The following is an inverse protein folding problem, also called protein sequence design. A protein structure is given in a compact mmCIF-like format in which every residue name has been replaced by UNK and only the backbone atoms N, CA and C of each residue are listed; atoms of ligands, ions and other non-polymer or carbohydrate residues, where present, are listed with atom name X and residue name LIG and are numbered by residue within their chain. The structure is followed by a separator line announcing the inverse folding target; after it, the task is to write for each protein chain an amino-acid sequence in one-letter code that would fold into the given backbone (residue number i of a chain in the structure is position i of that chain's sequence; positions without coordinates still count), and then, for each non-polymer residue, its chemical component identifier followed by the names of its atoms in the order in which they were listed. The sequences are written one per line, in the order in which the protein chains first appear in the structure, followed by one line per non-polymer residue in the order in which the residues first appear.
data_IF_781267356402
#
_entry.id   IF_781267356402
#
_cell.length_a   1.000
_cell.length_b   1.000
_cell.length_c   1.000
_cell.angle_alpha   90.00
_cell.angle_beta   90.00
_cell.angle_gamma   90.00
#
_symmetry.space_group_name_H-M   'P 1'
#
loop_
_entity.id
_entity.type
_entity.pdbx_description
1 polymer ?
#
# COMPACT_ATOMS: atom_id res chain seq x y z
N UNK A 1 -18.99 31.40 -25.57
CA UNK A 1 -19.55 29.68 -26.05
C UNK A 1 -18.36 28.79 -25.56
N UNK A 2 -17.49 29.22 -26.03
CA UNK A 2 -16.17 27.74 -25.75
C UNK A 2 -15.86 27.75 -24.57
N UNK A 3 -15.78 28.91 -23.99
CA UNK A 3 -14.74 28.79 -22.52
C UNK A 3 -15.62 28.22 -21.33
N UNK A 4 -16.90 28.39 -21.48
CA UNK A 4 -17.69 27.73 -20.55
C UNK A 4 -18.16 26.34 -20.31
N UNK A 5 -17.51 25.88 -21.74
CA UNK A 5 -17.88 24.16 -21.86
C UNK A 5 -16.26 23.94 -21.13
N UNK A 6 -14.83 24.54 -21.38
CA UNK A 6 -14.30 24.36 -21.19
C UNK A 6 -13.96 24.16 -19.45
N UNK A 7 -14.28 24.65 -18.73
CA UNK A 7 -14.73 24.45 -16.93
C UNK A 7 -15.57 23.31 -16.96
N UNK A 8 -16.28 23.41 -17.71
CA UNK A 8 -17.35 21.71 -17.24
C UNK A 8 -16.57 20.79 -17.37
N UNK A 9 -15.49 20.60 -18.05
CA UNK A 9 -14.84 19.14 -18.27
C UNK A 9 -13.56 19.20 -17.33
N UNK A 10 -13.55 20.25 -16.63
CA UNK A 10 -12.48 20.18 -15.17
C UNK A 10 -13.15 19.55 -13.85
N UNK A 11 -14.69 19.21 -13.72
CA UNK A 11 -15.33 19.50 -12.71
C UNK A 11 -15.81 17.89 -12.64
N UNK A 12 -15.81 17.64 -14.17
CA UNK A 12 -15.91 15.87 -14.44
C UNK A 12 -15.05 14.90 -13.80
N UNK A 13 -13.76 15.24 -13.66
CA UNK A 13 -12.59 14.00 -13.70
C UNK A 13 -12.23 14.12 -11.95
N UNK A 14 -12.97 14.96 -11.45
CA UNK A 14 -12.82 15.03 -9.90
C UNK A 14 -13.71 13.79 -9.71
N UNK A 15 -13.82 12.72 -9.78
CA UNK A 15 -14.20 11.43 -9.10
C UNK A 15 -13.44 11.10 -8.27
N UNK A 16 -14.15 10.38 -7.17
CA UNK A 16 -13.84 10.33 -5.31
C UNK A 16 -12.25 9.81 -5.30
N UNK A 17 -11.35 10.02 -5.16
CA UNK A 17 -9.94 9.08 -4.79
C UNK A 17 -9.84 9.43 -3.37
N UNK A 18 -11.25 9.15 -2.74
CA UNK A 18 -11.18 9.11 -1.63
C UNK A 18 -11.89 7.80 -0.80
N UNK A 19 -12.59 6.92 -1.88
CA UNK A 19 -12.55 5.46 -1.36
C UNK A 19 -11.80 4.27 -1.06
N UNK A 20 -10.56 4.29 -2.43
CA UNK A 20 -9.15 3.59 -1.90
C UNK A 20 -8.82 3.59 -0.87
N UNK A 21 -8.22 4.64 -0.53
CA UNK A 21 -7.48 4.73 0.74
C UNK A 21 -7.92 4.77 2.49
N UNK A 22 -9.10 4.23 2.29
CA UNK A 22 -10.17 3.96 3.65
C UNK A 22 -9.69 2.14 3.57
N UNK A 23 -9.78 1.70 2.77
CA UNK A 23 -9.53 0.34 2.11
C UNK A 23 -8.55 -0.25 2.72
N UNK A 24 -7.25 0.61 1.80
CA UNK A 24 -6.29 0.29 2.09
C UNK A 24 -5.45 0.52 3.42
N UNK A 25 -6.14 1.64 3.95
CA UNK A 25 -5.41 1.96 5.31
C UNK A 25 -5.80 0.80 6.15
N UNK A 26 -7.31 0.30 5.99
CA UNK A 26 -7.68 -0.86 6.65
C UNK A 26 -6.74 -1.90 6.67
N UNK A 27 -6.55 -2.26 5.13
CA UNK A 27 -5.51 -3.64 5.28
C UNK A 27 -4.08 -3.08 5.72
N UNK A 28 -3.49 -2.16 6.32
CA UNK A 28 -2.35 -1.85 6.71
C UNK A 28 -2.27 -1.78 8.34
N UNK A 29 -3.43 -1.25 8.95
CA UNK A 29 -3.50 -2.02 9.97
C UNK A 29 -3.63 -3.02 10.49
N UNK A 30 -4.61 -4.22 9.72
CA UNK A 30 -5.07 -5.53 10.16
C UNK A 30 -3.72 -6.15 9.68
N UNK A 31 -3.20 -5.82 8.68
CA UNK A 31 -1.63 -6.34 7.82
C UNK A 31 -1.01 -6.71 9.38
N UNK A 32 -0.46 -5.13 9.85
CA UNK A 32 0.59 -4.88 11.16
C UNK A 32 0.11 -5.79 11.96
N UNK A 33 -1.55 -5.60 12.57
CA UNK A 33 -2.13 -6.34 13.76
C UNK A 33 -1.45 -7.63 13.49
N UNK A 34 -2.32 -8.58 12.48
CA UNK A 34 -1.61 -10.15 11.89
C UNK A 34 0.06 -10.39 11.93
N UNK A 35 0.69 -9.30 11.90
CA UNK A 35 2.10 -9.86 12.02
C UNK A 35 2.62 -9.43 13.21
N UNK A 36 2.22 -8.50 14.14
CA UNK A 36 2.64 -8.13 15.72
C UNK A 36 1.91 -9.45 16.34
N UNK A 37 0.45 -10.25 15.66
CA UNK A 37 -0.02 -11.50 16.53
C UNK A 37 0.53 -12.75 16.06
N UNK A 38 1.94 -12.41 14.90
CA UNK A 38 2.09 -14.23 14.27
C UNK A 38 1.49 -14.77 13.64
N UNK A 39 0.53 -14.09 13.10
CA UNK A 39 -0.61 -14.60 11.65
C UNK A 39 0.23 -14.20 10.27
N UNK A 40 1.39 -14.61 10.32
CA UNK A 40 2.20 -14.42 9.40
C UNK A 40 1.56 -14.10 7.33
N UNK A 41 0.77 -15.60 7.33
CA UNK A 41 -0.03 -15.35 6.29
C UNK A 41 -1.10 -14.42 6.06
N UNK A 42 -1.44 -14.38 6.88
CA UNK A 42 -2.35 -13.16 6.58
C UNK A 42 -1.64 -11.99 6.33
N UNK A 43 -0.62 -11.67 7.84
CA UNK A 43 0.06 -10.21 7.30
C UNK A 43 0.71 -9.98 5.93
N UNK A 44 0.76 -11.30 5.57
CA UNK A 44 1.59 -11.16 3.65
C UNK A 44 0.03 -10.19 2.98
N UNK A 45 -0.73 -11.11 2.95
CA UNK A 45 -1.55 -10.72 2.12
C UNK A 45 -2.56 -9.23 2.50
N UNK A 46 -2.57 -8.81 3.62
CA UNK A 46 -3.53 -7.52 3.91
C UNK A 46 -2.16 -6.42 3.62
N UNK A 47 -0.80 -6.88 3.95
CA UNK A 47 0.37 -5.94 3.40
C UNK A 47 0.58 -5.58 1.88
N UNK A 48 0.45 -7.01 1.06
CA UNK A 48 0.35 -6.76 -0.13
C UNK A 48 -1.01 -5.68 -0.41
N UNK A 49 -2.12 -6.11 -0.14
CA UNK A 49 -3.11 -5.28 -0.86
C UNK A 49 -3.19 -3.48 0.02
N UNK A 50 -2.44 -3.35 0.91
CA UNK A 50 -2.07 -2.12 1.50
C UNK A 50 -0.81 -1.17 0.98
N UNK A 51 0.04 -1.96 0.30
CA UNK A 51 1.36 -1.42 -0.45
C UNK A 51 0.36 -1.04 -2.01
N UNK A 52 -0.82 -1.32 -2.81
CA UNK A 52 -1.26 -1.27 -3.69
C UNK A 52 -2.22 -0.52 -3.76
N UNK A 53 -3.00 -0.46 -2.27
CA UNK A 53 -4.41 0.25 -2.37
C UNK A 53 -3.95 1.70 -1.22
N UNK A 54 -3.14 1.60 -0.94
CA UNK A 54 -2.44 2.96 0.44
C UNK A 54 -1.25 3.49 -0.11
N UNK A 55 -0.83 3.81 -1.18
CA UNK A 55 0.60 3.99 -1.60
C UNK A 55 1.24 5.14 -0.82
N UNK A 56 0.82 5.96 -0.15
CA UNK A 56 1.24 7.31 1.04
C UNK A 56 1.58 6.66 1.89
N UNK A 57 1.75 5.56 2.27
CA UNK A 57 1.99 4.25 3.74
C UNK A 57 2.59 3.20 2.66
N UNK A 58 2.73 2.89 1.64
CA UNK A 58 3.57 1.42 1.05
C UNK A 58 5.02 1.21 1.46
N UNK A 59 5.85 2.66 1.94
CA UNK A 59 7.04 2.61 1.94
C UNK A 59 7.19 1.27 3.43
N UNK A 60 5.65 1.66 4.56
CA UNK A 60 5.35 0.69 5.81
C UNK A 60 4.78 -0.34 5.58
N UNK A 61 4.41 -0.72 4.02
CA UNK A 61 3.63 -1.61 3.86
C UNK A 61 4.48 -2.49 3.56
N UNK A 62 5.40 -2.62 2.84
CA UNK A 62 6.48 -2.90 2.09
C UNK A 62 7.49 -3.41 3.47
N UNK A 63 7.50 -2.68 4.39
CA UNK A 63 8.60 -2.76 5.66
C UNK A 63 8.03 -4.23 6.04
N UNK A 64 7.00 -4.04 7.15
CA UNK A 64 6.31 -5.15 7.08
C UNK A 64 6.15 -6.15 6.77
N UNK A 65 5.78 -5.99 5.01
CA UNK A 65 5.70 -7.34 4.35
C UNK A 65 7.26 -7.84 4.55
N UNK A 66 8.24 -7.34 4.54
CA UNK A 66 9.69 -7.96 4.30
C UNK A 66 9.65 -8.38 6.22
N UNK A 67 9.58 -8.05 6.77
CA UNK A 67 9.36 -8.69 8.47
C UNK A 67 8.40 -10.05 8.28
N UNK A 68 6.99 -10.12 7.76
CA UNK A 68 6.04 -11.41 7.57
C UNK A 68 7.33 -12.26 6.89
N UNK A 69 7.35 -11.54 5.67
CA UNK A 69 8.48 -13.13 4.85
C UNK A 69 9.77 -13.42 5.40
N UNK A 70 10.60 -12.61 6.11
CA UNK A 70 11.34 -13.25 7.04
C UNK A 70 11.02 -14.32 7.67
N UNK A 71 9.73 -13.69 8.82
CA UNK A 71 9.46 -14.57 9.97
C UNK A 71 9.36 -16.12 9.35
N UNK A 72 8.06 -16.19 8.34
CA UNK A 72 8.05 -17.16 7.49
C UNK A 72 9.29 -17.82 6.50
N UNK A 73 10.38 -17.60 7.03
CA UNK A 73 11.61 -18.21 6.06
C UNK A 73 11.63 -17.94 4.83
N UNK A 74 11.21 -17.23 3.94
CA UNK A 74 10.73 -16.61 2.56
C UNK A 74 12.02 -16.00 2.33
N UNK A 75 13.29 -15.81 2.68
CA UNK A 75 14.53 -14.79 2.84
C UNK A 75 14.40 -13.86 1.33
N UNK A 76 14.54 -14.57 0.33
CA UNK A 76 14.08 -14.25 -1.11
C UNK A 76 13.25 -13.25 -1.20
N UNK A 77 11.50 -13.67 -0.92
CA UNK A 77 10.90 -12.49 -1.18
C UNK A 77 10.90 -11.35 0.09
N UNK A 78 12.27 -11.44 1.18
CA UNK A 78 12.00 -10.64 2.26
C UNK A 78 13.14 -9.77 1.34
N UNK A 79 14.17 -10.11 0.92
CA UNK A 79 15.34 -9.08 0.39
C UNK A 79 14.36 -8.78 -0.88
N UNK A 80 13.69 -8.77 -1.97
CA UNK A 80 13.22 -8.66 -2.89
C UNK A 80 12.21 -7.28 -2.40
N UNK A 81 11.55 -7.35 -1.33
CA UNK A 81 10.62 -6.83 -0.64
C UNK A 81 11.40 -5.18 0.20
N UNK A 82 12.45 -5.67 0.48
CA UNK A 82 13.32 -4.43 0.68
C UNK A 82 13.98 -3.73 -0.08
N UNK A 83 14.42 -4.20 -1.17
CA UNK A 83 14.73 -3.70 -2.68
C UNK A 83 13.93 -2.94 -2.93
N UNK A 84 12.44 -3.27 -3.09
CA UNK A 84 11.14 -2.05 -3.43
C UNK A 84 11.05 -1.38 -2.54
N UNK A 85 11.32 -0.96 -1.26
CA UNK A 85 11.43 0.33 -0.34
C UNK A 85 12.48 0.99 -0.94
N UNK A 86 13.71 0.79 -1.69
CA UNK A 86 14.97 1.52 -2.00
C UNK A 86 14.41 2.23 -3.10
N UNK A 87 13.86 1.33 -4.13
CA UNK A 87 13.51 2.04 -5.45
C UNK A 87 12.07 2.38 -6.05
N UNK A 88 11.36 2.38 -5.18
CA UNK A 88 10.14 3.46 -5.00
C UNK A 88 9.83 4.00 -4.33
N UNK A 89 10.76 4.31 -3.00
CA UNK A 89 10.49 5.25 -1.53
C UNK A 89 12.23 5.43 -1.49
N UNK A 90 12.88 6.24 -2.19
CA UNK A 90 14.23 6.27 -2.07
C UNK A 90 14.57 7.41 -0.39
N UNK A 91 13.39 8.40 -0.46
CA UNK A 91 13.70 8.90 0.89
C UNK A 91 13.30 8.48 2.15
N UNK A 92 12.59 7.00 2.47
CA UNK A 92 12.29 6.71 3.43
C UNK A 92 13.40 6.02 4.44
#
# INVERSE_FOLDING_TARGET
MKSVIFLFLLLTFCAPVFGDDLEGKTHLQKGRSDLESGRYDEAIIGLIKAEKEFPILGDYALFWLSDAYYQTGEFKQALLTVRAILTKYPNS
#
